data_IF_837015656801
#
_entry.id   IF_837015656801
#
_cell.length_a   1.000
_cell.length_b   1.000
_cell.length_c   1.000
_cell.angle_alpha   90.00
_cell.angle_beta   90.00
_cell.angle_gamma   90.00
#
_symmetry.space_group_name_H-M   'P 1'
#
loop_
_entity.id
_entity.type
_entity.pdbx_description
1 polymer ?
#
# COMPACT_ATOMS: atom_id res chain seq x y z
N UNK A 1 20.00 24.94 13.44
CA UNK A 1 19.29 24.72 12.44
C UNK A 1 18.97 23.27 12.22
N UNK A 2 17.88 22.81 12.43
CA UNK A 2 17.62 20.95 12.40
C UNK A 2 17.65 20.08 10.84
N UNK A 3 18.64 20.08 10.68
CA UNK A 3 18.53 19.48 8.90
C UNK A 3 17.78 18.20 8.90
N UNK A 4 17.04 17.37 8.16
CA UNK A 4 16.52 16.59 7.58
C UNK A 4 16.89 15.32 8.12
N UNK A 5 18.40 15.04 8.77
CA UNK A 5 18.92 14.32 8.91
C UNK A 5 18.83 13.95 10.22
N UNK A 6 18.28 15.10 10.84
CA UNK A 6 18.12 15.26 12.34
C UNK A 6 16.99 14.63 12.80
N UNK A 7 15.57 14.69 11.75
CA UNK A 7 14.33 14.39 11.94
C UNK A 7 14.16 12.77 12.57
N UNK A 8 13.50 12.50 13.50
CA UNK A 8 13.49 11.17 13.74
C UNK A 8 12.05 10.62 12.36
N UNK A 9 12.32 10.41 11.35
CA UNK A 9 11.93 9.73 10.31
C UNK A 9 12.17 8.35 10.31
N UNK A 10 10.76 7.64 10.45
CA UNK A 10 10.61 6.26 11.05
C UNK A 10 11.27 5.54 8.91
N UNK A 11 11.66 4.53 9.11
CA UNK A 11 12.42 3.57 7.99
C UNK A 11 11.19 2.96 7.60
N UNK A 12 10.84 2.37 6.59
CA UNK A 12 9.76 1.22 6.32
C UNK A 12 10.03 0.16 6.62
N UNK A 13 11.30 -0.07 7.14
CA UNK A 13 11.32 -1.81 8.10
C UNK A 13 10.47 -1.34 9.42
N UNK A 14 10.48 -0.26 10.03
CA UNK A 14 10.23 0.04 11.02
C UNK A 14 8.66 0.23 10.48
N UNK A 15 8.46 0.70 9.92
CA UNK A 15 6.40 1.18 9.36
C UNK A 15 6.18 -0.89 9.04
N UNK A 16 6.99 -1.44 9.01
CA UNK A 16 6.68 -2.80 8.37
C UNK A 16 6.42 -3.82 9.54
N UNK A 17 6.95 -3.85 10.77
CA UNK A 17 7.04 -4.51 12.04
C UNK A 17 5.32 -4.96 12.23
N UNK A 18 4.72 -4.60 11.91
CA UNK A 18 3.31 -4.39 12.03
C UNK A 18 2.58 -4.30 10.80
N UNK A 19 2.76 -5.65 10.08
CA UNK A 19 1.22 -5.66 8.52
C UNK A 19 -0.06 -5.44 9.35
N UNK A 20 -0.68 -4.74 8.61
CA UNK A 20 -2.41 -4.86 8.75
C UNK A 20 -2.57 -6.04 8.12
N UNK A 21 -3.83 -6.34 8.82
CA UNK A 21 -4.74 -7.85 8.68
C UNK A 21 -4.83 -8.14 7.05
N UNK A 22 -4.76 -6.80 6.72
CA UNK A 22 -6.02 -7.21 5.03
C UNK A 22 -4.24 -7.61 4.51
N UNK A 23 -2.66 -6.89 4.39
CA UNK A 23 -1.56 -7.81 4.17
C UNK A 23 -1.96 -9.16 4.08
N UNK A 24 -2.35 -9.48 5.32
CA UNK A 24 -1.51 -10.88 5.41
C UNK A 24 -3.11 -12.02 5.04
N UNK A 25 -4.31 -10.97 5.15
CA UNK A 25 -5.52 -11.66 3.72
C UNK A 25 -5.29 -11.97 2.27
N UNK A 26 -4.19 -10.87 1.88
CA UNK A 26 -3.84 -11.01 0.50
C UNK A 26 -3.21 -12.22 -0.13
N UNK A 27 -2.29 -12.78 1.02
CA UNK A 27 -1.57 -14.05 0.77
C UNK A 27 -2.76 -15.24 0.83
N UNK A 28 -3.67 -15.11 1.56
CA UNK A 28 -4.73 -16.02 1.58
C UNK A 28 -5.91 -16.02 0.39
N UNK A 29 -5.99 -14.66 0.05
CA UNK A 29 -6.69 -14.66 -1.18
C UNK A 29 -6.36 -14.86 -2.60
N UNK A 30 -4.96 -14.24 -2.70
CA UNK A 30 -3.98 -14.68 -3.96
C UNK A 30 -2.69 -15.42 -3.60
N UNK A 31 -2.95 -16.69 -3.09
CA UNK A 31 -1.73 -17.50 -2.74
C UNK A 31 -0.08 -17.30 -3.86
N UNK A 32 -0.77 -17.97 -5.40
CA UNK A 32 0.12 -18.18 -5.87
C UNK A 32 0.87 -17.22 -6.81
N UNK A 33 -0.27 -15.84 -6.78
CA UNK A 33 0.15 -14.08 -7.12
C UNK A 33 1.45 -13.53 -6.34
N UNK A 34 1.17 -14.03 -4.58
CA UNK A 34 1.41 -13.51 -3.49
C UNK A 34 3.13 -14.00 -3.58
N UNK A 35 3.06 -15.41 -3.65
CA UNK A 35 4.17 -15.98 -4.21
C UNK A 35 5.15 -15.81 -5.26
N UNK A 36 4.57 -15.61 -6.20
CA UNK A 36 5.33 -15.04 -7.16
C UNK A 36 5.97 -13.88 -6.96
N UNK A 37 5.46 -12.69 -6.68
CA UNK A 37 5.58 -11.40 -6.12
C UNK A 37 6.66 -11.35 -4.89
N UNK A 38 6.54 -12.26 -4.23
CA UNK A 38 7.34 -11.82 -2.46
C UNK A 38 8.14 -13.31 -2.74
N UNK A 39 8.76 -13.75 -3.15
CA UNK A 39 9.41 -15.40 -3.00
C UNK A 39 10.33 -15.31 -2.24
N UNK A 40 9.80 -16.04 -1.16
CA UNK A 40 11.12 -16.75 0.24
C UNK A 40 10.93 -15.35 1.20
N UNK A 41 10.25 -14.39 1.05
CA UNK A 41 9.71 -13.53 2.31
C UNK A 41 9.33 -13.68 3.38
N UNK A 42 9.81 -13.43 4.59
CA UNK A 42 8.91 -13.63 5.37
C UNK A 42 7.91 -12.19 5.47
N UNK A 43 6.56 -12.61 6.18
CA UNK A 43 5.43 -11.61 6.01
C UNK A 43 5.96 -10.23 6.49
N UNK A 44 6.51 -10.16 7.36
CA UNK A 44 7.46 -8.31 7.53
C UNK A 44 8.62 -7.96 6.38
N UNK A 45 9.07 -8.51 5.75
CA UNK A 45 9.65 -8.33 4.90
C UNK A 45 9.10 -7.70 3.09
N UNK A 46 8.05 -8.73 2.99
CA UNK A 46 7.24 -8.88 1.44
C UNK A 46 6.35 -7.53 1.82
N UNK A 47 5.59 -7.09 2.88
CA UNK A 47 5.24 -5.83 3.56
C UNK A 47 5.95 -4.69 3.35
N UNK A 48 7.02 -4.74 3.57
CA UNK A 48 8.13 -3.51 3.64
C UNK A 48 8.30 -3.46 1.81
N UNK A 49 8.36 -4.37 1.45
CA UNK A 49 8.36 -4.68 -0.21
C UNK A 49 7.65 -4.07 -1.15
N UNK A 50 6.05 -4.64 -0.34
CA UNK A 50 4.66 -3.96 -1.40
C UNK A 50 4.58 -2.51 -0.69
N UNK A 51 5.37 -2.11 0.04
CA UNK A 51 5.17 -0.69 0.61
C UNK A 51 5.45 0.17 -0.37
N UNK A 52 6.86 -0.27 -0.32
CA UNK A 52 7.60 0.66 -1.42
C UNK A 52 7.25 0.79 -2.76
N UNK A 53 7.00 -0.91 -3.32
CA UNK A 53 6.50 -0.47 -4.70
C UNK A 53 5.00 -0.40 -4.82
N UNK A 54 4.56 -0.13 -3.77
CA UNK A 54 2.90 0.68 -3.69
C UNK A 54 2.97 2.04 -3.75
N UNK A 55 3.79 2.85 -2.96
CA UNK A 55 4.69 3.90 -2.67
C UNK A 55 4.50 4.58 -3.88
N UNK A 56 5.72 3.55 -4.49
CA UNK A 56 6.08 3.97 -6.28
C UNK A 56 4.96 3.93 -7.09
N UNK A 57 4.89 3.30 -7.27
CA UNK A 57 3.25 2.82 -7.98
C UNK A 57 2.28 3.59 -7.81
N UNK A 58 1.70 4.25 -7.06
CA UNK A 58 1.20 5.69 -5.90
C UNK A 58 1.49 6.91 -6.85
N UNK A 59 3.20 7.23 -6.96
CA UNK A 59 3.25 8.37 -7.97
C UNK A 59 3.50 8.04 -8.82
N UNK A 60 4.02 7.14 -9.42
CA UNK A 60 4.07 6.91 -11.22
C UNK A 60 3.13 6.88 -11.74
N UNK A 61 2.18 6.46 -11.59
CA UNK A 61 0.51 6.48 -11.79
C UNK A 61 -0.15 7.71 -11.52
N UNK A 62 0.47 8.69 -10.88
CA UNK A 62 -0.54 10.05 -10.65
C UNK A 62 -1.23 10.13 -9.96
N UNK A 63 -1.38 9.17 -8.65
CA UNK A 63 -2.84 9.02 -8.41
C UNK A 63 -3.25 9.95 -7.11
N UNK A 64 -1.84 11.01 -6.44
CA UNK A 64 -2.25 11.90 -5.82
C UNK A 64 -2.62 13.08 -6.72
N UNK A 65 -2.19 12.83 -7.89
CA UNK A 65 -2.96 14.32 -8.31
C UNK A 65 -4.79 14.42 -8.22
N UNK A 66 -5.02 13.09 -8.14
CA UNK A 66 -6.70 13.09 -7.78
C UNK A 66 -7.40 12.66 -6.64
N UNK A 67 -6.35 12.14 -5.96
CA UNK A 67 -6.64 11.83 -4.40
C UNK A 67 -5.67 12.64 -3.55
N UNK A 68 -6.01 13.03 -2.34
CA UNK A 68 -5.01 13.97 -1.16
C UNK A 68 -4.92 12.58 -0.41
N UNK A 69 -3.82 13.20 0.24
CA UNK A 69 -3.57 12.13 1.73
C UNK A 69 -3.24 13.05 2.87
N UNK A 70 -4.39 14.16 2.67
CA UNK A 70 -4.84 14.79 4.57
C UNK A 70 -5.97 15.19 4.43
N UNK A 71 -5.96 14.57 5.55
CA UNK A 71 -7.82 14.71 6.45
C UNK A 71 -7.58 16.63 7.01
N UNK A 72 -8.58 17.83 6.51
CA UNK A 72 -8.52 18.61 6.91
C UNK A 72 -8.68 19.01 8.49
N UNK A 73 -8.58 20.15 9.12
CA UNK A 73 -9.70 20.15 10.48
C UNK A 73 -10.63 21.35 9.99
N UNK A 74 -11.30 21.24 8.71
CA UNK A 74 -12.36 22.01 8.28
C UNK A 74 -12.96 21.67 7.13
N UNK A 75 -13.99 21.59 6.60
CA UNK A 75 -14.92 21.70 5.34
C UNK A 75 -15.74 20.55 5.60
N UNK A 76 -16.03 20.04 7.12
CA UNK A 76 -16.48 18.44 7.41
C UNK A 76 -15.39 17.39 6.76
N UNK A 77 -14.73 17.37 6.82
CA UNK A 77 -13.33 16.42 6.26
C UNK A 77 -13.67 15.06 7.42
N UNK A 78 -13.34 15.73 8.71
CA UNK A 78 -13.24 14.55 9.58
C UNK A 78 -14.82 13.98 9.81
N UNK A 79 -16.08 14.34 9.17
CA UNK A 79 -17.18 13.17 9.70
C UNK A 79 -17.07 12.51 8.18
N UNK A 80 -16.44 13.06 7.26
CA UNK A 80 -16.31 12.32 5.92
C UNK A 80 -15.32 10.85 5.63
N UNK A 81 -13.69 11.55 6.15
CA UNK A 81 -12.78 9.98 6.26
C UNK A 81 -12.34 10.06 7.13
N UNK A 82 -12.60 10.36 8.47
CA UNK A 82 -12.65 10.41 9.78
C UNK A 82 -11.73 11.55 10.82
N UNK A 83 -10.63 10.79 11.31
CA UNK A 83 -9.77 11.97 12.20
C UNK A 83 -9.03 12.68 11.62
N UNK A 84 -8.87 13.81 11.87
CA UNK A 84 -7.62 15.02 11.17
C UNK A 84 -6.88 14.37 11.15
N UNK A 85 -5.70 15.06 9.87
CA UNK A 85 -4.34 14.69 9.90
C UNK A 85 -3.67 15.62 11.16
N UNK A 86 -2.42 14.68 11.21
CA UNK A 86 -0.96 15.23 11.98
C UNK A 86 0.04 15.67 11.42
N UNK A 87 0.53 16.69 11.77
CA UNK A 87 2.16 16.12 11.20
C UNK A 87 3.22 15.16 11.25
N UNK A 88 2.89 14.60 12.56
CA UNK A 88 3.66 13.05 12.86
C UNK A 88 3.21 12.09 12.32
N UNK A 89 2.25 12.05 11.33
CA UNK A 89 1.60 10.94 10.58
C UNK A 89 2.73 10.56 9.55
N UNK A 90 3.35 11.97 9.03
CA UNK A 90 3.90 12.18 7.88
C UNK A 90 5.47 11.76 7.85
N UNK A 91 5.96 11.71 9.54
CA UNK A 91 7.75 11.65 9.74
C UNK A 91 7.59 10.11 9.88
N UNK A 92 7.89 10.23 8.35
CA UNK A 92 8.48 8.70 8.07
C UNK A 92 8.64 8.42 6.31
N UNK A 93 9.54 7.60 5.59
CA UNK A 93 10.43 7.61 4.58
C UNK A 93 9.13 7.57 3.20
N UNK A 94 8.65 6.79 3.50
CA UNK A 94 7.25 7.08 2.50
C UNK A 94 6.47 8.82 2.38
N UNK A 95 6.55 9.36 3.27
CA UNK A 95 5.67 10.81 3.32
C UNK A 95 7.17 12.20 3.04
N UNK A 96 8.06 11.47 2.70
CA UNK A 96 9.27 12.68 2.54
C UNK A 96 9.50 12.75 1.24
N UNK A 97 9.35 13.04 0.00
CA UNK A 97 8.31 14.42 0.50
C UNK A 97 6.76 13.83 0.63
N UNK A 98 6.06 14.60 1.08
CA UNK A 98 4.43 14.28 1.48
C UNK A 98 3.84 14.63 0.60
N UNK A 99 2.62 13.85 0.66
CA UNK A 99 1.80 13.08 -0.67
C UNK A 99 0.42 14.31 -0.10
N UNK A 100 0.47 14.78 0.60
CA UNK A 100 -1.07 15.39 1.18
C UNK A 100 -2.04 15.82 -0.19
N UNK A 101 -1.60 15.86 -1.03
CA UNK A 101 -2.05 16.21 -2.40
C UNK A 101 -3.20 17.84 -2.45
N UNK A 102 -3.06 18.70 -3.79
CA UNK A 102 -3.54 19.97 -3.84
C UNK A 102 -4.87 19.94 -4.64
N UNK A 103 -5.12 18.70 -5.13
CA UNK A 103 -6.78 18.44 -5.49
C UNK A 103 -7.39 17.40 -5.08
N UNK A 104 -8.89 17.56 -4.63
CA UNK A 104 -9.78 16.14 -4.60
C UNK A 104 -10.36 16.22 -6.07
N UNK A 105 -10.01 15.12 -6.74
CA UNK A 105 -11.22 14.60 -7.71
C UNK A 105 -12.15 13.14 -7.39
N UNK A 106 -10.78 12.34 -6.65
CA UNK A 106 -11.41 11.41 -6.02
C UNK A 106 -11.25 11.77 -4.17
N UNK A 107 -11.75 10.56 -3.67
CA UNK A 107 -11.80 11.01 -2.32
C UNK A 107 -10.73 10.84 -1.56
N UNK A 108 -10.03 11.54 0.00
CA UNK A 108 -9.14 11.08 0.76
C UNK A 108 -8.33 9.87 1.14
N UNK A 109 -7.01 9.83 1.01
CA UNK A 109 -6.58 8.07 1.24
C UNK A 109 -5.91 7.97 2.38
N UNK A 110 -5.99 9.16 3.78
CA UNK A 110 -4.94 9.02 4.52
C UNK A 110 -5.76 7.97 4.99
N UNK A 111 -6.85 7.87 5.58
CA UNK A 111 -7.51 7.11 6.08
C UNK A 111 -8.38 5.67 5.66
N UNK A 112 -7.76 5.80 4.47
CA UNK A 112 -8.90 4.74 3.51
C UNK A 112 -8.59 3.01 3.75
N UNK A 113 -7.60 2.62 4.33
CA UNK A 113 -7.33 1.74 4.87
C UNK A 113 -8.08 1.07 6.13
N UNK A 114 -8.45 -0.48 5.41
CA UNK A 114 -9.92 -1.55 6.10
C UNK A 114 -11.15 -0.39 5.85
N UNK A 115 -11.32 0.05 5.30
CA UNK A 115 -12.89 0.42 4.59
C UNK A 115 -13.25 -0.33 3.62
N UNK A 116 -12.63 -0.79 2.87
CA UNK A 116 -13.16 -2.11 1.68
C UNK A 116 -12.17 -3.17 1.52
N UNK A 117 -12.83 -4.29 1.43
CA UNK A 117 -11.80 -4.93 1.21
C UNK A 117 -11.27 -5.19 -0.01
N UNK A 118 -9.90 -6.42 0.04
CA UNK A 118 -8.89 -6.40 -0.95
C UNK A 118 -9.38 -6.77 -2.13
N UNK A 119 -10.46 -7.46 -2.39
CA UNK A 119 -11.42 -7.60 -3.45
C UNK A 119 -12.16 -6.58 -4.37
N UNK A 120 -13.12 -5.47 -3.08
CA UNK A 120 -13.56 -4.47 -3.93
C UNK A 120 -12.12 -3.30 -4.61
N UNK A 121 -10.98 -3.51 -3.73
CA UNK A 121 -9.45 -2.36 -4.33
C UNK A 121 -9.49 -3.32 -5.62
N UNK A 122 -9.36 -4.91 -6.03
CA UNK A 122 -8.74 -5.33 -6.84
C UNK A 122 -10.20 -4.98 -8.10
N UNK A 123 -11.41 -5.04 -7.70
CA UNK A 123 -12.65 -4.81 -8.75
C UNK A 123 -12.12 -2.77 -9.35
N UNK A 124 -11.91 -1.84 -8.11
CA UNK A 124 -11.99 -0.78 -8.39
C UNK A 124 -10.86 -0.79 -9.25
N UNK A 125 -9.86 -0.96 -8.86
CA UNK A 125 -8.25 -0.55 -9.64
C UNK A 125 -8.52 -1.25 -11.40
N UNK A 126 -9.44 -1.91 -11.47
CA UNK A 126 -9.09 -2.99 -12.74
C UNK A 126 -10.22 -2.26 -13.66
N UNK A 127 -11.55 -2.01 -12.70
CA UNK A 127 -12.81 -0.74 -13.88
C UNK A 127 -13.59 -0.13 -12.53
N UNK A 128 -13.01 0.86 -12.19
CA UNK A 128 -13.91 1.50 -11.40
C UNK A 128 -15.36 2.13 -11.04
N UNK A 129 -16.03 2.39 -12.45
CA UNK A 129 -17.52 2.22 -12.51
C UNK A 129 -18.16 0.80 -11.82
N UNK A 130 -17.73 -0.09 -12.08
CA UNK A 130 -18.31 -1.73 -11.59
C UNK A 130 -18.57 -1.80 -10.11
N UNK A 131 -17.64 -1.36 -9.25
CA UNK A 131 -18.26 -0.95 -7.88
C UNK A 131 -18.15 0.47 -7.25
N UNK A 132 -18.16 1.57 -7.86
CA UNK A 132 -18.75 2.72 -7.93
C UNK A 132 -19.24 3.67 -9.27
N UNK A 133 -20.79 3.50 -9.50
CA UNK A 133 -21.05 3.96 -10.60
C UNK A 133 -21.15 5.48 -10.61
N UNK A 134 -20.66 5.88 -12.14
CA UNK A 134 -20.08 7.17 -12.29
C UNK A 134 -18.89 7.83 -11.62
N UNK A 135 -18.10 6.69 -11.24
CA UNK A 135 -16.71 7.41 -11.02
C UNK A 135 -16.07 7.79 -12.37
N UNK A 136 -15.21 8.70 -12.22
CA UNK A 136 -14.21 9.34 -12.95
C UNK A 136 -12.49 9.01 -12.94
N UNK A 137 -12.54 7.73 -11.76
CA UNK A 137 -11.07 7.08 -11.79
C UNK A 137 -10.77 6.69 -13.24
N UNK A 138 -9.30 6.68 -13.74
CA UNK A 138 -9.14 5.71 -14.90
C UNK A 138 -8.85 4.33 -14.49
N UNK A 139 -9.05 3.32 -15.66
CA UNK A 139 -8.95 1.86 -15.11
C UNK A 139 -7.49 1.91 -15.69
N UNK A 140 -6.88 0.92 -14.75
CA UNK A 140 -5.84 0.16 -14.29
C UNK A 140 -5.39 -1.09 -14.50
N UNK A 141 -5.79 -1.88 -15.74
CA UNK A 141 -5.82 -3.25 -16.34
C UNK A 141 -4.24 -3.67 -16.08
N UNK A 142 -3.48 -3.00 -15.77
CA UNK A 142 -2.12 -3.60 -16.19
C UNK A 142 -1.45 -3.72 -14.95
N UNK A 143 -2.30 -3.20 -13.63
CA UNK A 143 -1.80 -4.06 -12.41
C UNK A 143 -2.75 -5.81 -12.54
N UNK A 144 -2.94 -6.15 -13.25
CA UNK A 144 -2.86 -7.37 -13.49
C UNK A 144 -2.49 -8.54 -14.10
N UNK A 145 -2.05 -9.47 -13.98
CA UNK A 145 -1.95 -10.72 -15.24
C UNK A 145 -3.01 -10.96 -16.33
N UNK A 146 -2.77 -11.41 -17.19
CA UNK A 146 -3.42 -11.68 -18.51
C UNK A 146 -4.85 -12.14 -18.52
N UNK A 147 -4.97 -12.91 -17.61
CA UNK A 147 -6.41 -13.56 -16.76
C UNK A 147 -7.48 -12.32 -16.29
N UNK A 148 -7.13 -10.82 -16.09
CA UNK A 148 -7.36 -9.63 -15.89
C UNK A 148 -8.03 -9.59 -14.13
N UNK A 149 -8.20 -10.66 -13.26
CA UNK A 149 -8.63 -11.03 -12.40
C UNK A 149 -7.72 -11.48 -11.50
N UNK A 150 -6.50 -11.81 -11.18
CA UNK A 150 -5.22 -12.05 -10.54
C UNK A 150 -4.28 -11.10 -10.85
N UNK A 151 -4.37 -10.20 -9.52
CA UNK A 151 -3.45 -9.20 -9.21
C UNK A 151 -1.68 -9.24 -9.74
N UNK A 152 -1.09 -8.75 -10.01
CA UNK A 152 0.30 -8.78 -10.35
C UNK A 152 1.39 -8.47 -9.41
N UNK A 153 2.41 -7.97 -8.86
CA UNK A 153 2.90 -7.67 -8.11
C UNK A 153 2.23 -5.74 -8.23
N UNK A 154 2.55 -5.30 -9.38
CA UNK A 154 2.46 -4.25 -8.89
C UNK A 154 0.82 -3.82 -7.93
N UNK A 155 0.07 -4.76 -8.81
CA UNK A 155 -1.50 -4.87 -8.19
C UNK A 155 -1.42 -5.12 -6.54
N UNK A 156 -0.76 -5.80 -6.17
CA UNK A 156 -0.73 -6.39 -5.31
C UNK A 156 -0.22 -5.41 -4.05
N UNK A 157 0.72 -4.60 -4.04
CA UNK A 157 1.60 -3.61 -4.03
C UNK A 157 0.72 -1.99 -3.73
N UNK A 158 0.08 -1.92 -4.83
CA UNK A 158 -0.68 -0.96 -4.98
C UNK A 158 -1.94 -0.96 -3.76
N UNK A 159 -2.99 -2.14 -3.69
CA UNK A 159 -3.83 -2.24 -2.69
C UNK A 159 -2.87 -2.18 -1.21
N UNK A 160 -1.74 -2.99 -0.96
CA UNK A 160 -0.92 -2.63 0.54
C UNK A 160 -0.66 -1.59 0.53
N UNK A 161 -0.41 -0.37 -0.61
CA UNK A 161 -0.11 0.38 0.34
C UNK A 161 -1.20 1.41 0.21
N UNK A 162 -2.61 1.11 -0.27
CA UNK A 162 -3.97 2.10 -0.09
C UNK A 162 -4.39 1.50 1.28
N UNK A 163 -4.05 0.22 1.85
CA UNK A 163 -4.31 -0.52 2.76
C UNK A 163 -3.98 0.01 4.22
N UNK A 164 -2.74 0.22 3.82
CA UNK A 164 -1.81 1.06 5.06
C UNK A 164 -1.63 1.97 5.80
N UNK A 165 -2.79 3.09 4.60
CA UNK A 165 -2.81 4.71 4.98
C UNK A 165 -4.10 4.69 6.10
N UNK A 166 -3.83 4.82 7.49
CA UNK A 166 -4.26 5.25 8.75
C UNK A 166 -4.54 3.61 9.42
N UNK A 167 -3.30 2.45 9.00
CA UNK A 167 -3.34 1.44 9.86
C UNK A 167 -2.53 1.97 11.52
N UNK A 168 -2.02 2.84 11.29
CA UNK A 168 -1.71 3.48 12.41
C UNK A 168 -2.40 4.04 13.65
N UNK A 169 -4.10 4.32 13.47
CA UNK A 169 -4.92 4.57 14.25
C UNK A 169 -5.78 3.52 14.86
N UNK A 170 -6.15 3.49 15.47
CA UNK A 170 -7.17 2.65 16.08
C UNK A 170 -8.44 2.39 15.41
N UNK A 171 -8.75 1.12 14.86
CA UNK A 171 -9.62 1.00 14.20
C UNK A 171 -11.03 0.81 14.82
N UNK A 172 -12.03 1.32 14.86
CA UNK A 172 -13.50 0.67 15.22
C UNK A 172 -14.28 0.86 14.25
N UNK A 173 -15.84 1.16 14.82
CA UNK A 173 -16.71 1.12 13.33
C UNK A 173 -17.13 1.18 12.00
N UNK A 174 -15.57 2.33 11.77
CA UNK A 174 -15.13 2.78 10.26
C UNK A 174 -14.73 1.78 9.50
N UNK A 175 -13.98 0.84 9.73
CA UNK A 175 -13.47 -0.47 8.82
C UNK A 175 -14.41 -1.41 8.85
N UNK A 176 -14.08 -2.24 8.19
CA UNK A 176 -15.15 -3.25 7.19
C UNK A 176 -14.96 -4.67 8.51
N UNK A 177 -14.01 -4.55 8.32
CA UNK A 177 -13.55 -5.53 9.41
C UNK A 177 -13.13 -4.82 11.00
N UNK A 178 -14.02 -5.77 11.41
CA UNK A 178 -14.15 -5.95 13.07
C UNK A 178 -12.66 -6.26 13.73
N UNK A 179 -11.56 -5.38 13.72
CA UNK A 179 -10.23 -6.10 14.00
C UNK A 179 -10.60 -6.37 15.65
N UNK A 180 -10.61 -6.53 16.38
CA UNK A 180 -10.97 -6.37 17.90
C UNK A 180 -11.84 -7.77 18.40
N UNK A 181 -12.32 -7.65 17.53
CA UNK A 181 -12.63 -9.36 17.11
C UNK A 181 -11.84 -10.75 16.54
N UNK A 182 -11.53 -9.67 15.69
CA UNK A 182 -10.57 -10.80 14.53
C UNK A 182 -9.00 -10.74 15.59
N UNK A 183 -8.70 -9.92 16.02
CA UNK A 183 -7.56 -10.41 16.66
C UNK A 183 -7.34 -11.35 17.33
N UNK A 184 -8.67 -11.91 18.83
CA UNK A 184 -9.04 -13.01 19.00
C UNK A 184 -9.05 -14.04 18.76
N UNK A 185 -9.36 -14.23 17.24
CA UNK A 185 -9.33 -15.84 16.71
C UNK A 185 -7.92 -15.52 15.24
N UNK A 186 -7.47 -14.58 14.90
CA UNK A 186 -6.60 -14.78 13.99
C UNK A 186 -5.25 -15.02 14.31
N UNK A 187 -4.68 -15.86 13.88
CA UNK A 187 -3.51 -16.65 14.00
C UNK A 187 -2.87 -16.38 12.73
N UNK A 188 -1.48 -15.84 12.77
CA UNK A 188 -1.08 -15.14 11.74
C UNK A 188 -0.64 -16.78 10.56
N UNK A 189 -0.58 -16.65 9.27
CA UNK A 189 -0.85 -17.93 8.46
C UNK A 189 0.75 -17.52 8.31
N UNK A 190 0.81 -19.22 8.55
CA UNK A 190 2.48 -20.03 8.53
C UNK A 190 2.37 -20.34 6.67
N UNK A 191 2.93 -18.69 6.26
CA UNK A 191 3.41 -19.29 4.55
C UNK A 191 3.90 -19.99 4.56
N UNK A 192 3.35 -21.29 3.38
CA UNK A 192 4.28 -22.30 3.09
C UNK A 192 5.36 -21.69 2.90
N UNK A 193 6.58 -22.84 2.83
CA UNK A 193 7.62 -22.78 2.41
C UNK A 193 7.55 -22.93 0.70
N UNK A 194 8.10 -21.97 -0.12
CA UNK A 194 7.94 -21.98 -1.60
C UNK A 194 8.96 -23.06 -2.06
N UNK A 195 8.63 -24.27 -2.46
CA UNK A 195 9.61 -25.38 -2.90
C UNK A 195 10.04 -24.93 -4.31
N UNK A 196 11.45 -24.81 -4.20
CA UNK A 196 11.74 -24.60 -5.62
C UNK A 196 12.40 -22.82 -5.78
N UNK A 197 12.25 -22.26 -4.89
CA UNK A 197 13.32 -20.88 -4.58
C UNK A 197 14.63 -21.07 -4.38
N UNK A 198 15.27 -21.54 -6.01
CA UNK A 198 16.80 -21.15 -6.30
C UNK A 198 17.03 -19.76 -5.41
N UNK A 199 17.61 -19.22 -5.05
CA UNK A 199 18.17 -17.90 -5.11
C UNK A 199 19.52 -18.00 -6.29
N UNK A 200 19.27 -17.78 -7.28
CA UNK A 200 20.42 -17.27 -8.48
C UNK A 200 20.77 -15.95 -7.45
N UNK A 201 22.21 -16.27 -7.39
CA UNK A 201 23.06 -15.96 -6.73
C UNK A 201 23.27 -14.99 -8.20
N UNK A 202 22.81 -13.74 -8.26
CA UNK A 202 23.49 -12.81 -9.82
C UNK A 202 24.95 -12.10 -9.31
N UNK A 203 25.67 -12.70 -9.35
CA UNK A 203 27.26 -12.41 -9.80
C UNK A 203 27.00 -10.85 -9.95
N UNK A 204 27.09 -9.77 -8.95
CA UNK A 204 27.19 -8.20 -9.14
C UNK A 204 28.68 -8.03 -9.36
N UNK A 205 29.51 -9.29 -10.16
CA UNK A 205 30.66 -8.69 -10.49
C UNK A 205 30.72 -7.47 -12.18
N UNK A 206 30.18 -6.55 -12.42
CA UNK A 206 30.41 -5.57 -13.24
C UNK A 206 30.04 -4.10 -13.37
N UNK A 207 31.00 -3.45 -12.43
CA UNK A 207 30.84 -2.20 -12.76
C UNK A 207 30.95 -1.49 -14.32
N UNK A 208 30.00 -1.38 -14.74
CA UNK A 208 29.77 -1.00 -16.50
C UNK A 208 29.71 0.77 -16.44
N UNK A 209 30.41 1.48 -16.48
CA UNK A 209 30.56 3.33 -16.49
C UNK A 209 29.27 3.18 -17.60
N UNK A 210 28.06 4.02 -16.96
CA UNK A 210 27.25 4.80 -18.17
C UNK A 210 27.10 5.82 -18.15
N UNK A 211 28.41 6.62 -18.29
CA UNK A 211 28.53 7.98 -18.15
C UNK A 211 29.64 7.65 -19.54
N UNK A 212 29.56 7.77 -20.70
CA UNK A 212 30.57 8.52 -21.74
C UNK A 212 30.30 9.61 -22.14
N UNK A 213 31.30 10.45 -22.16
CA UNK A 213 31.42 12.19 -22.17
C UNK A 213 31.22 11.99 -24.00
N UNK A 214 30.50 12.98 -24.43
CA UNK A 214 30.75 13.53 -25.97
C UNK A 214 30.36 14.58 -26.03
#
# INVERSE_FOLDING_TARGET
MLAVKDLDVRTVEQLAQKPPFEFALLSEQYPDAYAKAFPGMSQTEAFAEALRTGHRTYIGEACWHCHSQQVRPWGNDEARYGRKSFPEEYHNELNMPPLWGTRRIGPDLIRRGGRQSNDWHVAHFYNPPDVNPGSVMPAYPWFYEADGLTPNKKGLSIITYVQWLGSWLPRGDETLYDLEALAADYRAPVLPAVPGAEVEQTDDGGEDDFWGEE
#
